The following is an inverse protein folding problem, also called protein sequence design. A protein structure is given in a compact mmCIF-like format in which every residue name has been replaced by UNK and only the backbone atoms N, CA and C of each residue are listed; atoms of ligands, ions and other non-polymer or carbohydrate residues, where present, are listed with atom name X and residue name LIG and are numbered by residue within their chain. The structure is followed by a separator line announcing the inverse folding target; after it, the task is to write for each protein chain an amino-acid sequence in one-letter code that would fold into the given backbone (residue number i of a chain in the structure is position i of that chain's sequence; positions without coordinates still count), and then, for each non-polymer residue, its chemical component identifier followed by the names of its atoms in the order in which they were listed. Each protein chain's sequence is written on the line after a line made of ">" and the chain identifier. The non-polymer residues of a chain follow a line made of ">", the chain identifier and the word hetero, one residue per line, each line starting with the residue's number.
data_IF_039811911017
#
_entry.id   IF_039811911017
#
_cell.length_a   1.000
_cell.length_b   1.000
_cell.length_c   1.000
_cell.angle_alpha   90.00
_cell.angle_beta   90.00
_cell.angle_gamma   90.00
#
_symmetry.space_group_name_H-M   'P 1'
#
loop_
_entity.id
_entity.type
_entity.pdbx_description
1 polymer ?
#
# COMPACT_ATOMS: atom_id res chain seq x y z
N UNK A 1 -6.01 22.12 -15.27
CA UNK A 1 -6.56 20.70 -14.92
C UNK A 1 -6.35 19.53 -16.11
N UNK A 2 -4.51 19.41 -16.25
CA UNK A 2 -4.80 18.15 -17.20
C UNK A 2 -5.13 16.79 -16.63
N UNK A 3 -5.82 16.35 -17.50
CA UNK A 3 -6.78 15.13 -17.49
C UNK A 3 -6.07 13.89 -17.90
N UNK A 4 -5.84 12.80 -16.83
CA UNK A 4 -4.90 11.63 -17.60
C UNK A 4 -6.19 10.50 -17.16
N UNK A 5 -6.05 9.63 -17.91
CA UNK A 5 -6.44 8.36 -17.74
C UNK A 5 -5.65 7.48 -16.86
N UNK A 6 -6.40 6.45 -16.45
CA UNK A 6 -5.38 5.38 -15.61
C UNK A 6 -6.38 3.88 -15.93
N UNK A 7 -5.77 3.01 -16.51
CA UNK A 7 -7.02 1.86 -16.35
C UNK A 7 -6.69 0.92 -15.21
N UNK A 8 -8.17 0.45 -14.70
CA UNK A 8 -8.31 -0.31 -13.38
C UNK A 8 -8.93 -1.29 -13.75
N UNK A 9 -9.31 -2.61 -12.93
CA UNK A 9 -10.25 -3.27 -13.05
C UNK A 9 -11.39 -3.45 -12.84
N UNK A 10 -12.47 -3.82 -13.53
CA UNK A 10 -13.62 -3.66 -13.08
C UNK A 10 -13.98 -3.41 -11.75
N UNK A 11 -13.71 -4.46 -10.83
CA UNK A 11 -14.09 -5.02 -9.70
C UNK A 11 -13.50 -3.45 -8.78
N UNK A 12 -12.16 -2.94 -9.21
CA UNK A 12 -11.80 -1.80 -8.03
C UNK A 12 -12.34 -0.60 -8.67
N UNK A 13 -13.15 -0.90 -9.89
CA UNK A 13 -14.08 0.69 -10.25
C UNK A 13 -14.94 0.62 -8.97
N UNK A 14 -15.93 -1.00 -9.21
CA UNK A 14 -17.38 -0.78 -8.28
C UNK A 14 -17.10 -0.77 -6.84
N UNK A 15 -15.51 -1.13 -6.22
CA UNK A 15 -15.02 -0.41 -4.87
C UNK A 15 -14.93 0.69 -4.89
N UNK A 16 -14.26 1.66 -5.76
CA UNK A 16 -14.23 3.28 -5.81
C UNK A 16 -15.42 3.29 -5.72
N UNK A 17 -16.62 3.05 -6.55
CA UNK A 17 -18.15 3.76 -6.77
C UNK A 17 -18.85 3.59 -5.33
N UNK A 18 -18.55 2.12 -4.48
CA UNK A 18 -18.96 1.97 -3.22
C UNK A 18 -18.02 3.15 -2.16
N UNK A 19 -17.09 3.83 -2.16
CA UNK A 19 -16.32 4.94 -1.43
C UNK A 19 -16.73 6.17 -1.58
N UNK A 20 -17.78 6.41 -2.53
CA UNK A 20 -18.38 7.90 -2.72
C UNK A 20 -19.43 8.33 -1.82
N UNK A 21 -18.75 9.38 -1.25
CA UNK A 21 -19.76 9.74 0.05
C UNK A 21 -21.06 10.60 -0.95
N UNK A 22 -21.30 10.71 -2.07
CA UNK A 22 -22.63 11.42 -2.99
C UNK A 22 -21.86 11.04 -4.38
N UNK A 23 -23.35 10.74 -4.99
CA UNK A 23 -23.07 10.49 -6.20
C UNK A 23 -22.60 11.14 -7.42
N UNK A 24 -22.34 12.67 -6.80
CA UNK A 24 -22.01 13.72 -7.78
C UNK A 24 -20.13 13.91 -7.05
N UNK A 25 -19.54 12.91 -6.29
CA UNK A 25 -18.13 12.71 -6.44
C UNK A 25 -17.40 11.72 -7.04
N UNK A 26 -16.49 12.45 -7.46
CA UNK A 26 -15.14 12.05 -8.89
C UNK A 26 -14.95 11.05 -8.17
N UNK A 27 -13.95 10.17 -9.05
CA UNK A 27 -13.20 8.80 -8.39
C UNK A 27 -11.86 9.59 -8.06
N UNK A 28 -11.37 11.23 -8.27
CA UNK A 28 -10.69 11.43 -8.59
C UNK A 28 -10.32 12.22 -6.78
N UNK A 29 -11.13 12.58 -6.79
CA UNK A 29 -11.98 13.10 -5.16
C UNK A 29 -11.54 11.90 -4.03
N UNK A 30 -12.14 10.62 -4.43
CA UNK A 30 -12.20 9.49 -3.73
C UNK A 30 -10.65 9.49 -3.42
N UNK A 31 -9.74 9.03 -4.43
CA UNK A 31 -8.51 8.80 -4.77
C UNK A 31 -7.81 9.55 -3.78
N UNK A 32 -8.06 11.12 -3.87
CA UNK A 32 -7.11 11.38 -3.41
C UNK A 32 -7.77 11.46 -1.82
N UNK A 33 -8.65 11.77 -1.37
CA UNK A 33 -9.32 11.43 0.24
C UNK A 33 -8.44 10.48 0.42
N UNK A 34 -8.26 8.94 0.12
CA UNK A 34 -7.67 7.74 0.48
C UNK A 34 -6.10 8.02 0.68
N UNK A 35 -5.60 9.07 0.22
CA UNK A 35 -4.03 9.24 -0.74
C UNK A 35 -3.68 10.17 0.48
N UNK A 36 -4.77 10.98 1.35
CA UNK A 36 -4.62 11.90 2.51
C UNK A 36 -4.39 10.72 3.92
N UNK A 37 -5.11 9.83 3.64
CA UNK A 37 -4.80 9.40 4.81
C UNK A 37 -3.84 8.25 5.51
N UNK A 38 -2.90 8.43 3.97
CA UNK A 38 -1.45 7.89 4.34
C UNK A 38 -0.96 9.07 4.79
N UNK A 39 -0.29 8.65 6.12
CA UNK A 39 0.29 9.18 7.26
C UNK A 39 1.64 10.20 6.36
N UNK A 40 1.89 11.28 6.20
CA UNK A 40 2.90 11.89 5.36
C UNK A 40 3.50 12.07 6.77
N UNK A 41 4.37 11.62 7.50
CA UNK A 41 5.41 12.06 8.55
C UNK A 41 5.31 10.96 9.65
N UNK A 42 6.37 9.57 9.70
CA UNK A 42 7.20 9.48 10.59
C UNK A 42 8.65 10.43 10.50
N UNK A 43 9.50 10.43 10.90
CA UNK A 43 10.92 11.06 10.25
C UNK A 43 11.27 9.78 9.22
N UNK A 44 10.71 9.28 8.93
CA UNK A 44 11.42 8.14 7.58
C UNK A 44 10.67 8.18 6.76
N UNK A 45 9.46 9.16 6.48
CA UNK A 45 8.88 9.56 5.38
C UNK A 45 8.04 9.11 4.62
N UNK A 46 7.61 9.43 3.31
CA UNK A 46 6.91 8.39 2.86
C UNK A 46 7.58 7.03 2.59
N UNK A 47 7.01 5.93 2.55
CA UNK A 47 7.30 4.47 1.98
C UNK A 47 7.84 4.23 0.31
N UNK A 48 8.92 4.05 -0.09
CA UNK A 48 9.16 3.89 -1.25
C UNK A 48 8.69 2.98 -2.09
N UNK A 49 8.23 2.82 -3.17
CA UNK A 49 7.80 1.40 -3.45
C UNK A 49 8.68 0.66 -3.20
N UNK A 50 9.89 0.31 -3.57
CA UNK A 50 10.88 -0.58 -3.13
C UNK A 50 10.24 -0.97 -1.79
N UNK A 51 10.22 -0.24 -0.56
CA UNK A 51 9.84 -0.39 0.81
C UNK A 51 8.22 -1.39 0.99
N UNK A 52 7.44 -0.62 0.20
CA UNK A 52 6.34 -1.47 0.14
C UNK A 52 6.02 -2.68 -0.21
N UNK A 53 6.48 -3.34 -1.63
CA UNK A 53 6.81 -4.58 -2.26
C UNK A 53 7.41 -5.60 -1.36
N UNK A 54 8.62 -4.53 -0.77
CA UNK A 54 9.32 -5.95 0.77
C UNK A 54 8.74 -6.15 1.86
N UNK A 55 7.55 -4.70 2.04
CA UNK A 55 7.08 -5.23 3.18
C UNK A 55 5.46 -6.35 3.04
N UNK A 56 5.58 -6.66 1.55
CA UNK A 56 4.01 -7.18 0.60
C UNK A 56 4.71 -8.44 0.84
N UNK A 57 5.68 -8.74 0.60
CA UNK A 57 6.83 -10.30 0.12
C UNK A 57 7.12 -10.65 1.90
N UNK A 58 7.37 -9.61 2.36
CA UNK A 58 7.58 -10.03 4.04
C UNK A 58 6.68 -10.77 4.74
N UNK A 59 5.24 -9.89 5.05
CA UNK A 59 3.90 -10.39 4.97
C UNK A 59 3.74 -12.15 4.44
N UNK A 60 3.80 -12.04 2.62
CA UNK A 60 3.30 -13.42 2.25
C UNK A 60 4.61 -14.39 2.92
N UNK A 61 5.69 -14.51 3.50
CA UNK A 61 6.54 -15.55 3.92
C UNK A 61 5.86 -15.50 5.02
N UNK A 62 5.71 -14.81 5.84
CA UNK A 62 5.49 -15.51 7.32
C UNK A 62 4.35 -15.89 7.60
N UNK A 63 3.05 -16.01 6.28
CA UNK A 63 2.24 -16.42 6.03
C UNK A 63 2.15 -17.51 5.68
N UNK A 64 3.39 -18.03 4.54
CA UNK A 64 3.63 -19.52 3.98
C UNK A 64 5.00 -20.37 4.90
N UNK A 65 5.10 -19.87 6.59
CA UNK A 65 5.84 -20.30 7.34
C UNK A 65 7.49 -19.91 6.52
N UNK A 66 7.74 -18.83 5.70
CA UNK A 66 9.23 -18.94 5.18
C UNK A 66 9.85 -17.95 6.33
N UNK A 67 9.94 -18.40 7.72
CA UNK A 67 10.23 -17.35 8.31
C UNK A 67 11.70 -18.06 9.31
N UNK A 68 12.84 -17.18 9.61
CA UNK A 68 14.13 -17.55 10.29
C UNK A 68 13.76 -17.66 11.39
N UNK A 69 14.01 -18.12 12.68
CA UNK A 69 14.74 -18.34 13.84
C UNK A 69 15.54 -17.15 14.32
N UNK A 70 15.23 -16.62 15.69
CA UNK A 70 15.97 -15.19 15.78
C UNK A 70 17.48 -15.65 16.37
N UNK A 71 18.03 -16.50 16.64
CA UNK A 71 19.54 -16.84 17.02
C UNK A 71 20.48 -17.13 15.44
N UNK A 72 19.26 -18.33 14.62
CA UNK A 72 19.83 -17.84 13.37
C UNK A 72 20.16 -16.44 12.97
N UNK A 73 19.20 -15.85 12.78
CA UNK A 73 19.21 -14.00 12.41
C UNK A 73 20.47 -13.63 12.99
N UNK A 74 20.79 -13.60 13.95
CA UNK A 74 21.45 -13.26 14.71
C UNK A 74 22.80 -13.51 14.20
N UNK A 75 22.83 -14.87 14.31
CA UNK A 75 24.24 -15.21 14.13
C UNK A 75 24.55 -14.94 12.34
N UNK A 76 23.70 -15.09 11.05
CA UNK A 76 23.67 -14.75 10.13
C UNK A 76 24.22 -13.24 9.79
N UNK A 77 23.99 -12.74 10.89
CA UNK A 77 24.06 -10.93 10.97
C UNK A 77 25.40 -10.25 11.37
N UNK A 78 25.66 -11.33 12.29
CA UNK A 78 27.20 -11.29 13.45
C UNK A 78 26.56 -10.57 14.38
N UNK A 79 25.92 -10.67 15.16
CA UNK A 79 25.11 -9.74 16.05
C UNK A 79 25.06 -10.81 16.98
#
# INVERSE_FOLDING_TARGET
>A
MAITSIQVESAVREALAALKSSPRETYSEVLLKLMALVPQGDDEGAYSDAFRVGLLSARLDVQAGRTLPHDELKQRLGL
#
